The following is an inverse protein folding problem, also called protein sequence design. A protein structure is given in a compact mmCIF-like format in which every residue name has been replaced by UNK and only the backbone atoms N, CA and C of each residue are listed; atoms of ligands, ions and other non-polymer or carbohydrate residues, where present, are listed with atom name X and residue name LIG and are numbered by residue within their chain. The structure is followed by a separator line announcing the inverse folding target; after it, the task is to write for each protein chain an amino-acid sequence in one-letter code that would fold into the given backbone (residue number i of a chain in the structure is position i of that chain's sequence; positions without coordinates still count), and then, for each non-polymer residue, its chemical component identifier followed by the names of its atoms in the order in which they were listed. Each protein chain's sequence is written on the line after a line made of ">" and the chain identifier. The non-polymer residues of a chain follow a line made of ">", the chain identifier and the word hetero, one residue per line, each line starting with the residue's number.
data_IF_243074028424
#
_entry.id   IF_243074028424
#
_cell.length_a   1.000
_cell.length_b   1.000
_cell.length_c   1.000
_cell.angle_alpha   90.00
_cell.angle_beta   90.00
_cell.angle_gamma   90.00
#
_symmetry.space_group_name_H-M   'P 1'
#
loop_
_entity.id
_entity.type
_entity.pdbx_description
1 polymer ?
#
# COMPACT_ATOMS: atom_id res chain seq x y z
N UNK A 1 47.79 -47.82 -30.92
CA UNK A 1 47.72 -46.84 -30.12
C UNK A 1 46.96 -45.98 -29.31
N UNK A 2 45.75 -46.72 -28.33
CA UNK A 2 44.32 -45.93 -28.71
C UNK A 2 44.07 -44.41 -28.64
N UNK A 3 42.97 -44.02 -28.97
CA UNK A 3 42.11 -42.79 -28.14
C UNK A 3 42.74 -41.70 -27.91
N UNK A 4 41.76 -40.44 -27.79
CA UNK A 4 40.80 -40.05 -27.16
C UNK A 4 40.64 -38.78 -27.59
N UNK A 5 39.27 -38.81 -27.76
CA UNK A 5 38.33 -38.18 -27.56
C UNK A 5 38.27 -36.01 -27.88
N UNK A 6 37.21 -35.85 -29.43
CA UNK A 6 36.48 -34.42 -28.98
C UNK A 6 36.08 -34.22 -27.26
N UNK A 7 35.94 -33.10 -27.01
CA UNK A 7 34.96 -32.38 -26.43
C UNK A 7 35.04 -30.56 -27.09
N UNK A 8 33.90 -30.46 -27.17
CA UNK A 8 33.51 -28.96 -27.30
C UNK A 8 33.01 -28.57 -25.82
N UNK A 9 32.21 -27.05 -25.79
CA UNK A 9 32.64 -25.75 -25.43
C UNK A 9 32.22 -25.84 -23.84
N UNK A 10 33.44 -24.95 -22.96
CA UNK A 10 33.07 -24.31 -21.68
C UNK A 10 31.72 -23.27 -21.86
N UNK A 11 30.63 -23.60 -21.27
CA UNK A 11 29.77 -22.59 -21.47
C UNK A 11 29.38 -21.09 -20.03
N UNK A 12 30.71 -20.71 -20.70
CA UNK A 12 30.64 -19.35 -19.73
C UNK A 12 32.02 -18.77 -19.69
N UNK A 13 32.22 -17.66 -20.95
CA UNK A 13 33.36 -17.09 -20.71
C UNK A 13 33.68 -16.12 -19.30
N UNK A 14 34.42 -16.48 -18.64
CA UNK A 14 35.25 -15.91 -17.57
C UNK A 14 35.73 -14.60 -18.18
N UNK A 15 34.85 -13.55 -18.01
CA UNK A 15 35.18 -12.17 -18.36
C UNK A 15 36.73 -12.10 -16.98
N UNK A 16 37.83 -12.07 -18.14
CA UNK A 16 38.93 -11.22 -17.94
C UNK A 16 38.93 -10.12 -17.20
N UNK A 17 39.52 -9.92 -15.94
CA UNK A 17 39.34 -8.78 -15.54
C UNK A 17 40.65 -8.41 -16.38
N UNK A 18 40.11 -6.79 -17.11
CA UNK A 18 41.29 -5.61 -17.43
C UNK A 18 42.55 -5.42 -16.70
N UNK A 19 43.15 -5.54 -16.95
CA UNK A 19 44.22 -4.65 -15.84
C UNK A 19 44.15 -3.60 -15.85
N UNK A 20 44.06 -2.76 -14.96
CA UNK A 20 44.00 -1.01 -14.50
C UNK A 20 44.89 -0.46 -15.55
N UNK A 21 43.92 0.02 -16.88
CA UNK A 21 44.40 1.33 -17.20
C UNK A 21 44.02 2.54 -16.89
N UNK A 22 45.75 2.95 -16.23
CA UNK A 22 45.56 3.79 -15.32
C UNK A 22 45.68 5.21 -16.10
N UNK A 23 44.76 5.84 -17.30
CA UNK A 23 44.37 6.66 -18.27
C UNK A 23 43.72 7.75 -18.44
N UNK A 24 42.34 7.12 -17.54
CA UNK A 24 40.84 7.88 -17.36
C UNK A 24 40.97 8.35 -15.92
N UNK A 25 41.17 9.55 -15.14
CA UNK A 25 40.75 10.00 -13.90
C UNK A 25 39.37 10.52 -14.08
N UNK A 26 38.23 10.15 -13.27
CA UNK A 26 36.54 11.17 -13.70
C UNK A 26 37.31 12.74 -13.55
N UNK A 27 36.82 13.29 -14.70
CA UNK A 27 37.02 14.67 -14.57
C UNK A 27 35.53 15.19 -14.08
N UNK A 28 35.60 16.81 -13.28
CA UNK A 28 33.93 17.07 -13.04
C UNK A 28 33.38 16.29 -11.97
N UNK A 29 32.24 16.42 -12.26
CA UNK A 29 31.04 15.83 -11.37
C UNK A 29 31.18 14.12 -11.12
N UNK A 30 31.70 13.43 -11.99
CA UNK A 30 32.42 11.84 -11.89
C UNK A 30 33.46 11.86 -11.10
N UNK A 31 34.67 12.52 -11.18
CA UNK A 31 35.26 12.95 -9.62
C UNK A 31 34.84 12.97 -8.50
N UNK A 32 33.55 14.17 -8.41
CA UNK A 32 33.29 14.31 -6.67
C UNK A 32 32.13 13.41 -6.59
N UNK A 33 31.41 12.65 -7.77
CA UNK A 33 30.96 11.62 -7.14
C UNK A 33 31.30 10.51 -6.94
N UNK A 34 32.67 10.05 -7.74
CA UNK A 34 33.40 9.03 -6.66
C UNK A 34 34.00 9.29 -5.54
N UNK A 35 34.50 10.36 -5.39
CA UNK A 35 34.71 10.54 -4.08
C UNK A 35 33.73 11.35 -3.18
N UNK A 36 32.38 10.76 -3.83
CA UNK A 36 31.00 11.30 -2.38
C UNK A 36 31.43 10.30 -1.32
N UNK A 37 31.33 10.73 -0.08
CA UNK A 37 30.93 10.15 0.84
C UNK A 37 29.49 9.43 0.85
N UNK A 38 29.54 8.10 1.31
CA UNK A 38 27.87 7.72 1.76
C UNK A 38 26.93 8.29 2.91
N UNK A 39 26.06 9.53 2.44
CA UNK A 39 25.59 10.25 3.50
C UNK A 39 24.98 9.35 4.06
N UNK A 40 23.92 8.24 3.84
CA UNK A 40 23.27 7.49 4.44
C UNK A 40 23.57 6.19 4.53
N UNK A 41 23.13 5.48 5.64
CA UNK A 41 22.49 3.99 5.20
C UNK A 41 21.33 3.90 4.66
N UNK A 42 21.21 4.17 3.27
CA UNK A 42 19.76 4.08 2.77
C UNK A 42 19.06 2.97 3.84
N UNK A 43 17.78 3.07 3.14
CA UNK A 43 16.85 2.05 3.72
C UNK A 43 17.69 0.67 3.21
N UNK A 44 18.13 -0.55 4.16
CA UNK A 44 19.24 -1.61 3.53
C UNK A 44 18.41 -2.51 4.07
N UNK A 45 17.59 -3.01 3.22
CA UNK A 45 16.50 -4.09 2.88
C UNK A 45 17.10 -5.25 2.85
N UNK A 46 17.52 -6.04 3.59
CA UNK A 46 17.88 -7.60 3.25
C UNK A 46 16.87 -8.65 3.03
N UNK A 47 17.33 -9.11 1.50
CA UNK A 47 16.28 -9.88 1.05
C UNK A 47 17.06 -11.56 1.52
N UNK A 48 16.06 -12.55 2.27
CA UNK A 48 16.37 -13.97 2.15
C UNK A 48 15.33 -14.68 1.15
N UNK A 49 16.09 -15.97 0.68
CA UNK A 49 15.06 -16.46 0.20
C UNK A 49 14.29 -17.81 1.63
N UNK A 50 13.37 -18.10 1.51
CA UNK A 50 12.48 -19.08 1.88
C UNK A 50 12.26 -19.70 1.85
N UNK A 51 12.47 -21.40 1.94
CA UNK A 51 12.02 -22.58 1.90
C UNK A 51 10.49 -22.93 2.57
N UNK A 52 9.65 -23.03 2.10
CA UNK A 52 8.20 -23.32 2.77
C UNK A 52 7.60 -24.49 2.27
N UNK A 53 6.68 -25.37 3.41
CA UNK A 53 5.95 -26.56 2.78
C UNK A 53 4.78 -26.15 2.16
N UNK A 54 4.47 -25.22 2.25
CA UNK A 54 2.52 -24.96 2.02
C UNK A 54 3.26 -23.45 1.82
N UNK A 55 1.94 -23.04 0.42
CA UNK A 55 1.51 -21.41 0.54
C UNK A 55 0.39 -21.16 0.77
N UNK A 56 -0.11 -21.63 1.01
CA UNK A 56 -1.88 -21.99 1.32
C UNK A 56 -1.79 -22.02 3.13
N UNK A 57 -2.29 -20.82 3.60
CA UNK A 57 -2.36 -20.84 5.21
C UNK A 57 -3.74 -20.22 5.25
N UNK A 58 -3.99 -21.38 6.44
CA UNK A 58 -5.31 -21.67 7.06
C UNK A 58 -5.68 -20.17 7.98
N UNK A 59 -6.64 -19.77 7.70
CA UNK A 59 -7.52 -18.20 8.59
C UNK A 59 -7.95 -18.90 9.74
N UNK A 60 -7.20 -19.03 10.58
CA UNK A 60 -8.12 -19.20 12.07
C UNK A 60 -8.51 -18.14 12.56
N UNK A 61 -9.11 -17.05 12.26
CA UNK A 61 -10.10 -15.86 13.09
C UNK A 61 -11.19 -16.46 13.71
N UNK A 62 -11.57 -16.59 15.20
CA UNK A 62 -12.63 -16.46 15.53
C UNK A 62 -13.87 -15.36 14.97
N UNK A 63 -12.93 -14.35 14.60
CA UNK A 63 -14.20 -13.60 13.63
C UNK A 63 -14.85 -14.19 12.52
N UNK A 64 -15.85 -14.22 11.95
CA UNK A 64 -15.72 -15.03 10.74
C UNK A 64 -15.30 -14.26 9.73
N UNK A 65 -14.29 -14.09 9.24
CA UNK A 65 -13.50 -13.45 7.66
C UNK A 65 -14.71 -14.20 6.61
N UNK A 66 -14.56 -13.30 5.75
CA UNK A 66 -15.16 -13.57 3.96
C UNK A 66 -14.53 -14.81 3.43
N UNK A 67 -12.92 -14.71 4.55
CA UNK A 67 -11.79 -15.89 3.30
C UNK A 67 -11.70 -16.65 4.97
N UNK A 68 -11.68 -18.35 4.07
CA UNK A 68 -10.57 -18.84 5.32
C UNK A 68 -9.09 -19.76 5.13
N UNK A 69 -8.76 -18.96 3.83
CA UNK A 69 -7.87 -19.30 3.30
C UNK A 69 -6.95 -18.32 2.77
N UNK A 70 -5.74 -18.28 3.26
CA UNK A 70 -4.38 -16.98 2.74
C UNK A 70 -3.31 -17.20 1.94
N UNK A 71 -3.18 -16.15 1.38
CA UNK A 71 -1.14 -16.86 1.18
C UNK A 71 -0.89 -15.26 0.85
N UNK A 72 0.42 -15.28 1.21
CA UNK A 72 1.33 -13.98 1.74
C UNK A 72 2.51 -14.50 0.99
N UNK A 73 3.13 -14.13 -0.35
CA UNK A 73 4.12 -14.07 -1.02
C UNK A 73 5.42 -13.91 -0.33
N UNK A 74 5.24 -13.28 0.62
CA UNK A 74 6.50 -13.06 1.28
C UNK A 74 6.47 -12.86 2.63
N UNK A 75 7.02 -13.22 3.89
CA UNK A 75 7.41 -12.46 5.10
C UNK A 75 8.37 -10.93 5.42
N UNK A 76 7.68 -10.12 5.96
CA UNK A 76 7.92 -9.04 6.15
C UNK A 76 7.46 -7.51 5.11
N UNK A 77 7.68 -6.71 5.10
CA UNK A 77 7.35 -5.73 4.58
C UNK A 77 7.20 -4.46 4.20
N UNK A 78 8.50 -4.18 3.30
CA UNK A 78 9.43 -3.04 2.47
C UNK A 78 8.57 -2.00 2.72
N UNK A 79 7.36 -1.41 3.06
CA UNK A 79 6.24 -0.27 3.09
C UNK A 79 6.23 0.03 4.29
N UNK A 80 6.94 -0.12 5.76
CA UNK A 80 7.29 0.21 6.47
C UNK A 80 5.99 1.13 7.61
N UNK A 81 4.88 0.78 7.01
CA UNK A 81 3.39 1.23 8.06
C UNK A 81 3.75 1.53 9.34
N UNK A 82 3.65 2.56 10.11
CA UNK A 82 4.00 2.60 11.50
C UNK A 82 2.73 1.82 12.12
N UNK A 83 1.36 1.08 11.91
CA UNK A 83 0.18 0.73 12.44
C UNK A 83 0.29 -0.74 12.10
N UNK A 84 1.36 -1.46 11.57
CA UNK A 84 1.34 -2.45 10.41
C UNK A 84 1.43 -3.48 11.90
N UNK A 85 0.04 -4.52 11.76
CA UNK A 85 -0.27 -5.57 12.63
C UNK A 85 0.80 -6.61 12.56
N UNK A 86 1.33 -6.49 10.65
CA UNK A 86 1.68 -8.10 10.39
C UNK A 86 3.26 -8.15 11.27
N UNK A 87 3.53 -7.44 11.61
CA UNK A 87 5.19 -7.37 12.32
C UNK A 87 5.18 -8.78 13.27
N UNK A 88 3.73 -9.00 13.74
CA UNK A 88 3.88 -10.85 14.75
C UNK A 88 4.48 -11.36 13.61
N UNK A 89 4.14 -11.80 12.43
CA UNK A 89 5.01 -12.54 11.90
C UNK A 89 6.56 -12.77 12.34
N UNK A 90 7.38 -11.83 12.20
CA UNK A 90 8.67 -11.71 12.59
C UNK A 90 9.46 -12.23 14.00
N UNK A 91 8.06 -12.05 14.72
CA UNK A 91 8.14 -12.89 16.18
C UNK A 91 8.02 -14.90 16.09
N UNK A 92 7.62 -15.17 14.82
CA UNK A 92 8.05 -16.52 14.79
C UNK A 92 8.84 -16.94 14.40
N UNK A 93 9.87 -15.99 13.65
CA UNK A 93 11.43 -16.11 13.62
C UNK A 93 12.61 -15.82 14.56
N UNK A 94 11.70 -15.56 15.80
CA UNK A 94 12.85 -14.72 16.81
C UNK A 94 13.55 -13.57 16.61
N UNK A 95 12.96 -12.62 15.43
CA UNK A 95 13.26 -11.63 14.94
C UNK A 95 12.19 -11.05 16.15
N UNK A 96 12.39 -9.77 17.12
CA UNK A 96 12.16 -9.14 18.43
C UNK A 96 11.83 -7.36 17.58
N UNK A 97 13.16 -7.24 17.10
CA UNK A 97 12.92 -5.92 16.57
C UNK A 97 12.31 -5.36 15.93
N UNK A 98 11.44 -4.09 16.17
CA UNK A 98 10.40 -3.66 15.37
C UNK A 98 10.86 -3.77 13.48
N UNK A 99 12.09 -2.64 13.75
CA UNK A 99 12.28 -2.44 11.88
C UNK A 99 12.77 -3.83 11.34
N UNK A 100 12.91 -4.84 12.04
CA UNK A 100 13.25 -6.02 11.15
C UNK A 100 12.28 -6.59 10.27
N UNK A 101 10.76 -6.20 10.63
CA UNK A 101 9.80 -6.66 9.75
C UNK A 101 9.94 -5.61 8.45
N UNK A 102 10.45 -4.56 8.33
CA UNK A 102 10.75 -3.62 6.98
C UNK A 102 11.82 -3.57 6.44
N UNK A 103 12.96 -4.41 7.17
CA UNK A 103 14.20 -4.48 6.99
C UNK A 103 14.75 -5.70 6.23
N UNK A 104 14.13 -7.27 7.22
CA UNK A 104 14.38 -8.41 6.50
C UNK A 104 13.12 -8.86 6.09
N UNK A 105 13.59 -9.05 4.66
CA UNK A 105 11.93 -9.45 3.76
C UNK A 105 12.62 -10.77 3.34
N UNK A 106 11.34 -11.67 4.18
CA UNK A 106 11.78 -13.41 3.09
C UNK A 106 11.15 -13.49 1.96
N UNK A 107 11.61 -13.72 1.37
CA UNK A 107 10.80 -14.26 -0.44
C UNK A 107 10.57 -16.05 -0.08
N UNK A 108 9.42 -16.69 -0.43
CA UNK A 108 9.29 -17.88 -0.48
C UNK A 108 9.23 -18.13 -1.78
N UNK A 109 10.35 -19.28 -1.19
CA UNK A 109 10.28 -20.04 -2.80
C UNK A 109 9.44 -21.00 -3.47
N UNK A 110 9.40 -21.51 -4.47
CA UNK A 110 8.22 -22.31 -4.75
C UNK A 110 7.14 -22.25 -4.82
N UNK A 111 6.96 -21.19 -4.67
CA UNK A 111 4.98 -20.84 -4.43
C UNK A 111 4.19 -21.04 -5.46
N UNK A 112 5.06 -20.68 -6.82
CA UNK A 112 3.79 -21.32 -7.73
C UNK A 112 3.59 -22.81 -7.55
N UNK A 113 4.52 -24.00 -7.81
CA UNK A 113 4.54 -25.23 -7.73
C UNK A 113 3.68 -25.70 -6.44
N UNK A 114 4.26 -24.91 -5.37
CA UNK A 114 3.28 -25.47 -4.33
C UNK A 114 1.50 -25.29 -4.21
N UNK A 115 1.19 -24.22 -4.93
CA UNK A 115 -0.12 -23.41 -5.26
C UNK A 115 -0.56 -24.12 -6.21
N UNK A 116 -0.10 -25.12 -6.93
CA UNK A 116 -0.91 -25.70 -7.97
C UNK A 116 -0.94 -27.24 -7.35
N UNK A 117 -0.34 -27.42 -6.58
CA UNK A 117 -0.77 -29.33 -5.45
C UNK A 117 -1.79 -28.95 -4.76
N UNK A 118 -1.47 -27.90 -4.03
CA UNK A 118 -3.09 -27.16 -2.68
C UNK A 118 -4.36 -27.04 -3.66
N UNK A 119 -3.94 -26.69 -5.05
CA UNK A 119 -5.09 -26.06 -5.35
C UNK A 119 -6.63 -27.21 -5.92
N UNK A 120 -5.33 -28.53 -5.64
CA UNK A 120 -6.41 -29.85 -6.01
C UNK A 120 -6.63 -30.03 -4.97
N UNK A 121 -6.13 -30.29 -3.45
CA UNK A 121 -6.59 -30.46 -2.69
C UNK A 121 -8.13 -29.32 -1.95
N UNK A 122 -8.37 -28.17 -2.57
CA UNK A 122 -9.28 -27.18 -1.92
C UNK A 122 -10.49 -27.31 -2.22
N UNK A 123 -11.38 -27.11 -1.41
CA UNK A 123 -12.39 -27.63 -1.73
C UNK A 123 -13.70 -26.13 -1.99
N UNK A 124 -14.31 -26.63 -2.35
CA UNK A 124 -14.95 -25.25 -3.71
C UNK A 124 -15.88 -24.61 -2.56
N UNK A 125 -15.87 -23.08 -2.83
CA UNK A 125 -16.97 -22.18 -1.81
C UNK A 125 -15.78 -21.18 -1.08
N UNK A 126 -14.73 -21.58 -0.55
CA UNK A 126 -14.05 -20.65 0.06
C UNK A 126 -13.28 -19.74 -0.84
N UNK A 127 -12.89 -18.55 -0.56
CA UNK A 127 -12.15 -17.01 -0.41
C UNK A 127 -10.64 -17.89 0.18
N UNK A 128 -10.03 -17.15 -0.80
CA UNK A 128 -8.55 -16.80 -1.29
C UNK A 128 -7.88 -15.87 -0.85
N UNK A 129 -7.72 -15.12 0.44
CA UNK A 129 -7.18 -13.44 0.55
C UNK A 129 -5.77 -13.44 0.37
N UNK A 130 -5.43 -12.82 -0.51
CA UNK A 130 -3.30 -12.80 -1.13
C UNK A 130 -3.35 -11.27 -0.49
N UNK A 131 -1.97 -11.15 0.43
CA UNK A 131 -1.49 -10.16 0.91
C UNK A 131 -2.14 -9.80 2.47
N UNK A 132 -2.20 -10.60 3.49
CA UNK A 132 -2.99 -10.26 4.64
C UNK A 132 -1.70 -10.17 5.78
N UNK A 133 -0.71 -10.66 5.48
CA UNK A 133 0.30 -10.35 6.11
C UNK A 133 2.04 -9.42 5.46
N UNK A 134 1.72 -9.16 4.24
CA UNK A 134 2.55 -9.02 3.61
C UNK A 134 1.65 -8.09 2.20
N UNK A 135 2.78 -6.96 1.87
CA UNK A 135 2.21 -6.58 0.47
C UNK A 135 2.66 -7.33 -0.69
N UNK A 136 1.78 -8.25 -1.36
CA UNK A 136 2.15 -8.72 -2.53
C UNK A 136 3.00 -8.42 -3.79
N UNK A 137 2.71 -6.79 -3.41
CA UNK A 137 3.53 -6.37 -4.71
C UNK A 137 4.20 -5.11 -4.05
N UNK A 138 4.76 -5.48 -3.04
CA UNK A 138 6.51 -4.80 -2.49
C UNK A 138 7.23 -4.62 -3.24
N UNK A 139 8.24 -3.66 -3.15
CA UNK A 139 9.05 -2.79 -4.33
C UNK A 139 9.59 -4.31 -4.67
N UNK A 140 10.65 -5.55 -3.83
CA UNK A 140 10.87 -6.71 -4.52
C UNK A 140 10.12 -7.61 -5.27
N UNK A 141 8.93 -7.96 -5.41
CA UNK A 141 8.18 -8.15 -6.56
C UNK A 141 8.19 -7.44 -7.90
N UNK A 142 9.40 -6.28 -7.71
CA UNK A 142 9.50 -5.87 -9.50
C UNK A 142 9.91 -7.25 -10.10
N UNK A 143 11.58 -7.52 -9.18
CA UNK A 143 12.84 -8.64 -9.34
C UNK A 143 11.90 -9.70 -9.60
N UNK A 144 11.85 -10.03 -8.15
CA UNK A 144 11.10 -11.78 -7.72
C UNK A 144 9.82 -12.53 -8.41
N UNK A 145 9.23 -11.38 -8.83
CA UNK A 145 7.79 -12.28 -9.40
C UNK A 145 7.19 -13.17 -8.75
N UNK A 146 7.04 -13.14 -7.53
CA UNK A 146 6.46 -14.74 -6.80
C UNK A 146 5.13 -14.02 -6.62
N UNK A 147 4.31 -13.65 -6.48
CA UNK A 147 3.10 -12.47 -7.26
C UNK A 147 2.45 -13.04 -7.99
N UNK A 148 3.11 -12.57 -9.11
CA UNK A 148 3.20 -13.21 -11.12
C UNK A 148 2.91 -14.44 -10.82
N UNK A 149 3.58 -15.21 -10.67
CA UNK A 149 4.23 -16.39 -10.92
C UNK A 149 2.67 -17.31 -9.68
N UNK A 150 2.14 -16.78 -8.78
CA UNK A 150 0.79 -17.58 -8.15
C UNK A 150 -0.28 -16.76 -9.47
N UNK A 151 -0.48 -15.86 -9.83
CA UNK A 151 -1.44 -15.37 -10.48
C UNK A 151 -1.48 -16.30 -12.13
N UNK A 152 -0.29 -16.92 -12.32
CA UNK A 152 0.13 -17.93 -13.29
C UNK A 152 -0.40 -18.72 -13.11
N UNK A 153 -0.93 -19.40 -11.69
CA UNK A 153 -1.11 -20.41 -11.75
C UNK A 153 -3.11 -19.99 -11.26
N UNK A 154 -3.19 -19.38 -10.84
CA UNK A 154 -4.82 -18.83 -10.66
C UNK A 154 -5.04 -18.49 -12.10
N UNK A 155 -4.66 -18.41 -12.93
CA UNK A 155 -5.35 -18.17 -14.39
C UNK A 155 -5.60 -19.67 -15.18
N UNK A 156 -5.27 -20.34 -14.44
CA UNK A 156 -4.87 -22.13 -14.99
C UNK A 156 -6.26 -22.67 -14.22
N UNK A 157 -6.74 -21.92 -13.58
CA UNK A 157 -7.92 -22.33 -12.57
C UNK A 157 -9.32 -21.89 -12.41
N UNK A 158 -10.44 -22.22 -12.32
CA UNK A 158 -11.64 -22.13 -12.00
C UNK A 158 -12.44 -22.09 -11.19
N UNK A 159 -13.27 -21.32 -11.04
CA UNK A 159 -14.01 -21.34 -9.41
C UNK A 159 -13.56 -20.49 -8.72
N UNK A 160 -12.90 -20.23 -8.89
CA UNK A 160 -12.28 -19.70 -7.40
C UNK A 160 -12.76 -18.69 -6.67
N UNK A 161 -12.77 -18.34 -5.90
CA UNK A 161 -12.78 -17.05 -5.19
C UNK A 161 -11.19 -16.02 -4.66
N UNK A 162 -11.17 -15.19 -5.44
CA UNK A 162 -9.66 -14.65 -5.29
C UNK A 162 -9.96 -13.40 -4.51
N UNK A 163 -9.58 -12.62 -3.43
CA UNK A 163 -9.22 -11.33 -2.69
C UNK A 163 -7.48 -11.19 -2.86
N UNK A 164 -7.30 -9.87 -3.75
CA UNK A 164 -5.81 -9.60 -3.11
C UNK A 164 -5.94 -8.01 -2.66
N UNK A 165 -5.09 -8.11 -1.57
CA UNK A 165 -4.93 -6.38 -0.87
C UNK A 165 -3.57 -5.71 -1.31
N UNK A 166 -3.82 -4.24 -1.28
CA UNK A 166 -2.00 -3.79 -1.76
C UNK A 166 -2.69 -2.53 -1.57
N UNK A 167 -1.50 -1.81 -1.53
CA UNK A 167 -0.64 -0.30 -1.33
C UNK A 167 -0.18 0.14 -2.33
N UNK A 168 0.15 -0.83 -3.51
CA UNK A 168 1.28 -0.56 -4.83
C UNK A 168 0.51 -0.74 -5.89
N UNK A 169 1.29 0.56 -6.62
CA UNK A 169 0.82 0.48 -7.83
C UNK A 169 1.69 -0.59 -9.03
N UNK A 170 2.45 -1.18 -8.71
CA UNK A 170 2.94 -2.09 -8.96
C UNK A 170 1.99 -3.59 -9.95
N UNK A 171 0.66 -3.18 -9.13
CA UNK A 171 -0.35 -4.64 -9.14
C UNK A 171 -0.59 -4.11 -11.11
N UNK A 172 -0.62 -2.67 -11.48
CA UNK A 172 -1.04 -2.88 -12.65
C UNK A 172 -0.36 -3.45 -14.26
N UNK A 173 0.81 -3.80 -13.43
CA UNK A 173 1.60 -4.71 -14.66
C UNK A 173 1.16 -5.85 -14.85
N UNK A 174 0.11 -6.52 -13.97
CA UNK A 174 -0.15 -7.80 -14.34
C UNK A 174 -1.74 -8.11 -14.39
N UNK A 175 -2.12 -6.55 -14.90
CA UNK A 175 -3.66 -6.83 -15.82
C UNK A 175 -3.93 -7.58 -16.66
N UNK A 176 -3.01 -8.07 -17.49
CA UNK A 176 -3.24 -9.20 -18.17
C UNK A 176 -3.64 -10.22 -17.74
N UNK A 177 -2.97 -10.57 -16.61
CA UNK A 177 -3.06 -11.99 -15.48
C UNK A 177 -4.61 -11.72 -15.25
N UNK A 178 -4.83 -10.37 -14.33
CA UNK A 178 -5.75 -10.34 -13.84
C UNK A 178 -7.33 -10.47 -14.69
N UNK A 179 -7.21 -9.71 -15.86
CA UNK A 179 -8.30 -10.56 -16.84
C UNK A 179 -9.07 -11.67 -17.06
N UNK A 180 -7.80 -12.34 -17.37
CA UNK A 180 -7.85 -14.02 -17.60
C UNK A 180 -8.42 -14.35 -15.94
N UNK A 181 -7.54 -14.21 -15.05
CA UNK A 181 -8.34 -14.67 -13.95
C UNK A 181 -9.83 -14.87 -13.80
N UNK A 182 -10.03 -13.11 -13.68
CA UNK A 182 -11.83 -13.09 -13.54
C UNK A 182 -12.32 -13.56 -15.07
N UNK A 183 -12.15 -13.40 -16.39
CA UNK A 183 -12.90 -14.80 -16.89
C UNK A 183 -13.48 -16.23 -16.33
N UNK A 184 -12.93 -16.91 -15.41
CA UNK A 184 -13.20 -17.84 -14.69
C UNK A 184 -13.07 -18.09 -13.64
N UNK A 185 -12.77 -17.02 -12.73
CA UNK A 185 -12.84 -16.84 -10.90
C UNK A 185 -13.47 -15.59 -10.76
N UNK A 186 -14.22 -15.32 -9.44
CA UNK A 186 -14.45 -14.20 -8.50
C UNK A 186 -12.80 -13.56 -8.45
N UNK A 187 -12.77 -12.67 -8.56
CA UNK A 187 -11.68 -11.69 -8.36
C UNK A 187 -12.27 -10.34 -7.83
N UNK A 188 -11.51 -10.26 -6.82
CA UNK A 188 -11.39 -8.54 -5.93
C UNK A 188 -10.40 -8.24 -5.44
N UNK A 189 -10.04 -6.95 -6.57
CA UNK A 189 -8.79 -5.93 -6.15
C UNK A 189 -9.27 -4.99 -4.98
N UNK A 190 -8.47 -4.91 -3.57
CA UNK A 190 -9.01 -4.28 -2.46
C UNK A 190 -7.03 -3.23 -3.13
N UNK A 191 -7.24 -2.06 -3.08
CA UNK A 191 -6.18 -0.88 -3.01
C UNK A 191 -6.66 0.12 -1.54
N UNK A 192 -5.18 -0.13 -0.54
CA UNK A 192 -5.50 -0.14 0.71
C UNK A 192 -4.94 1.50 0.51
N UNK A 193 -6.02 2.68 0.83
CA UNK A 193 -5.44 4.22 0.76
C UNK A 193 -6.00 4.23 2.26
N UNK A 194 -5.36 4.99 3.01
CA UNK A 194 -5.78 5.23 4.88
C UNK A 194 -5.63 7.06 4.88
N UNK A 195 -5.64 7.58 3.79
CA UNK A 195 -5.92 9.47 3.54
C UNK A 195 -5.58 9.54 2.62
N UNK A 196 -5.93 10.63 2.10
CA UNK A 196 -5.73 10.95 0.89
C UNK A 196 -4.70 12.38 0.88
N UNK A 197 -4.46 12.85 2.04
CA UNK A 197 -3.44 13.65 2.57
C UNK A 197 -2.01 13.19 2.23
N UNK A 198 -1.01 13.68 1.52
CA UNK A 198 0.08 13.01 1.18
C UNK A 198 1.20 13.27 2.11
N UNK A 199 0.64 14.59 3.02
CA UNK A 199 2.21 14.71 4.07
C UNK A 199 1.57 13.59 5.33
N UNK A 200 0.20 13.83 5.56
CA UNK A 200 -0.19 12.48 6.51
C UNK A 200 0.46 10.96 6.31
N UNK A 201 -0.20 10.78 4.81
CA UNK A 201 0.53 9.63 4.10
C UNK A 201 1.99 9.57 4.41
N UNK A 202 2.70 10.35 4.55
CA UNK A 202 4.43 10.21 4.30
C UNK A 202 4.85 9.62 5.47
N UNK A 203 4.71 9.99 6.80
CA UNK A 203 4.95 10.54 7.94
C UNK A 203 4.31 8.60 8.24
N UNK A 204 3.16 8.31 8.29
CA UNK A 204 2.29 6.71 8.30
C UNK A 204 2.73 5.75 7.55
N UNK A 205 2.87 5.86 6.26
CA UNK A 205 3.30 5.08 5.57
C UNK A 205 4.62 4.89 4.31
N UNK A 206 5.95 5.96 5.32
CA UNK A 206 7.08 6.86 4.59
C UNK A 206 7.52 5.92 3.27
N UNK A 207 7.06 4.49 2.86
CA UNK A 207 7.88 4.03 1.96
C UNK A 207 6.52 3.29 1.00
N UNK A 208 5.60 3.46 1.17
CA UNK A 208 4.48 2.94 0.26
C UNK A 208 3.75 4.44 -1.02
N UNK A 209 3.28 3.79 -2.05
CA UNK A 209 3.12 4.63 -3.12
C UNK A 209 2.09 6.15 -2.06
N UNK A 210 2.92 7.33 -2.97
CA UNK A 210 1.68 8.31 -2.31
C UNK A 210 -0.24 8.05 -3.06
N UNK A 211 -0.88 8.70 -1.95
CA UNK A 211 -1.93 8.70 -2.22
C UNK A 211 -2.72 8.52 -3.46
N UNK A 212 -2.24 9.74 -4.27
CA UNK A 212 -2.85 10.10 -5.85
C UNK A 212 -2.27 9.28 -6.36
N UNK A 213 -1.06 8.76 -6.38
CA UNK A 213 -0.75 7.36 -7.48
C UNK A 213 -1.41 5.85 -7.29
N UNK A 214 -2.33 5.55 -6.03
CA UNK A 214 -2.94 4.50 -5.20
C UNK A 214 -4.34 4.85 -6.14
N UNK A 215 -5.03 6.02 -5.75
CA UNK A 215 -6.11 6.81 -6.63
C UNK A 215 -5.77 6.13 -8.41
N UNK A 216 -4.84 6.65 -8.61
CA UNK A 216 -4.41 6.38 -10.25
C UNK A 216 -5.12 5.31 -10.35
N UNK A 217 -4.29 4.27 -9.29
CA UNK A 217 -4.46 2.52 -9.83
C UNK A 217 -5.47 2.01 -9.47
N UNK A 218 -6.08 2.58 -9.04
CA UNK A 218 -8.07 1.80 -8.97
C UNK A 218 -8.22 2.58 -9.94
N UNK A 219 -8.06 3.93 -10.76
CA UNK A 219 -8.56 4.34 -12.01
C UNK A 219 -8.52 3.45 -13.20
N UNK A 220 -7.04 2.75 -13.31
CA UNK A 220 -6.35 2.15 -14.17
C UNK A 220 -7.21 0.40 -14.28
N UNK A 221 -7.46 0.11 -12.58
CA UNK A 221 -7.63 -1.19 -12.56
C UNK A 221 -9.62 -1.35 -12.90
N UNK A 222 -9.68 -0.09 -13.00
CA UNK A 222 -11.44 -0.21 -13.20
C UNK A 222 -11.48 0.41 -14.98
N UNK A 223 -10.32 0.53 -15.30
CA UNK A 223 -10.77 0.94 -16.57
C UNK A 223 -10.15 -0.45 -17.50
N UNK A 224 -9.54 -1.21 -16.88
CA UNK A 224 -9.61 -2.42 -17.02
C UNK A 224 -10.70 -3.92 -17.10
N UNK A 225 -12.06 -2.74 -16.29
CA UNK A 225 -12.85 -4.66 -16.02
C UNK A 225 -12.90 -4.98 -14.79
N UNK A 226 -11.71 -4.71 -13.93
CA UNK A 226 -11.47 -5.45 -12.96
C UNK A 226 -12.32 -4.80 -11.60
N UNK A 227 -12.90 -5.71 -10.88
CA UNK A 227 -13.63 -5.39 -9.78
C UNK A 227 -12.60 -4.55 -8.47
N UNK A 228 -12.31 -3.49 -8.62
CA UNK A 228 -11.11 -2.90 -7.60
C UNK A 228 -11.87 -1.70 -6.81
N UNK A 229 -12.02 -2.02 -5.24
CA UNK A 229 -12.01 -0.92 -4.52
C UNK A 229 -11.33 -0.34 -3.51
N UNK A 230 -11.38 0.35 -2.73
CA UNK A 230 -10.59 1.36 -1.94
C UNK A 230 -10.94 0.35 -0.30
N UNK A 231 -9.72 0.13 0.13
CA UNK A 231 -9.95 -0.14 1.57
C UNK A 231 -8.75 0.74 2.61
N UNK A 232 -9.86 1.39 2.81
CA UNK A 232 -9.68 2.78 4.50
C UNK A 232 -8.86 2.18 5.22
N UNK A 233 -8.52 0.93 5.32
CA UNK A 233 -7.82 0.59 6.63
C UNK A 233 -6.86 0.81 7.20
N UNK A 234 -6.42 1.49 8.42
CA UNK A 234 -7.35 1.32 9.39
C UNK A 234 -7.37 2.64 9.59
N UNK A 235 -9.07 3.20 10.12
CA UNK A 235 -9.31 4.70 10.16
C UNK A 235 -8.65 4.74 11.23
N UNK A 236 -8.19 5.95 11.78
CA UNK A 236 -6.84 6.19 12.92
C UNK A 236 -8.07 7.56 14.13
N UNK A 237 -8.12 7.09 14.93
CA UNK A 237 -9.29 7.96 15.79
C UNK A 237 -7.84 9.23 16.05
N UNK A 238 -8.62 10.08 16.11
CA UNK A 238 -8.23 11.71 16.16
C UNK A 238 -8.05 11.79 14.77
N UNK A 239 -7.50 11.33 14.00
CA UNK A 239 -6.46 11.40 12.91
C UNK A 239 -7.56 11.46 11.29
N UNK A 240 -7.79 10.18 11.41
CA UNK A 240 -8.87 9.75 9.94
C UNK A 240 -10.22 9.23 10.21
N UNK A 241 -10.16 9.26 11.42
CA UNK A 241 -12.11 8.76 11.63
C UNK A 241 -13.39 9.76 11.78
N UNK A 242 -12.71 11.12 11.44
CA UNK A 242 -14.07 11.65 11.32
C UNK A 242 -14.81 11.76 10.14
N UNK A 243 -16.55 12.18 10.37
CA UNK A 243 -16.93 12.35 9.15
C UNK A 243 -16.53 12.64 7.74
N UNK A 244 -16.12 14.16 8.35
CA UNK A 244 -15.81 14.82 7.33
C UNK A 244 -14.28 13.93 6.41
N UNK A 245 -13.23 13.46 7.17
CA UNK A 245 -12.19 13.08 6.57
C UNK A 245 -12.68 11.78 5.79
N UNK A 246 -13.81 10.63 6.33
CA UNK A 246 -14.00 9.20 5.91
C UNK A 246 -15.09 10.49 4.45
N UNK A 247 -15.74 11.19 4.48
CA UNK A 247 -16.40 11.62 3.24
C UNK A 247 -15.96 11.85 1.95
N UNK A 248 -14.29 12.86 2.71
CA UNK A 248 -13.23 13.38 1.90
C UNK A 248 -13.21 12.22 0.51
N UNK A 249 -12.62 10.94 1.49
CA UNK A 249 -12.03 10.18 1.12
C UNK A 249 -12.95 8.57 0.46
N UNK A 250 -14.30 8.97 0.56
CA UNK A 250 -15.64 8.28 -0.21
C UNK A 250 -15.67 9.19 -1.25
N UNK A 251 -15.81 9.97 -1.45
CA UNK A 251 -15.53 11.51 -2.57
C UNK A 251 -14.28 11.03 -3.70
N UNK A 252 -13.43 10.77 -3.32
CA UNK A 252 -12.14 10.52 -4.04
C UNK A 252 -12.10 8.79 -4.81
N UNK A 253 -12.75 8.48 -3.91
CA UNK A 253 -13.26 6.60 -4.06
C UNK A 253 -13.92 6.53 -5.36
N UNK A 254 -14.96 7.43 -5.47
CA UNK A 254 -15.98 7.76 -6.70
C UNK A 254 -15.57 8.45 -7.74
N UNK A 255 -15.03 8.92 -7.60
CA UNK A 255 -14.03 9.70 -8.64
C UNK A 255 -12.78 8.83 -9.32
N UNK A 256 -12.27 8.39 -8.70
CA UNK A 256 -11.50 7.57 -9.07
C UNK A 256 -12.35 5.89 -10.10
N UNK A 257 -13.52 5.97 -9.71
CA UNK A 257 -14.42 5.10 -9.87
C UNK A 257 -14.21 3.61 -9.23
N UNK A 258 -14.21 3.49 -7.98
CA UNK A 258 -13.84 2.42 -7.30
C UNK A 258 -15.58 1.61 -7.26
N UNK A 259 -15.31 0.43 -7.57
CA UNK A 259 -16.69 -0.82 -7.37
C UNK A 259 -17.06 -0.52 -5.60
N UNK A 260 -16.53 -0.58 -4.72
CA UNK A 260 -16.93 0.06 -3.03
C UNK A 260 -15.54 0.38 -2.30
N UNK A 261 -16.40 0.86 -1.55
CA UNK A 261 -15.22 2.09 0.05
C UNK A 261 -15.63 0.72 0.62
N UNK A 262 -14.66 0.49 1.75
CA UNK A 262 -14.87 -0.23 2.92
C UNK A 262 -13.55 0.66 4.00
N UNK A 263 -13.70 0.31 5.03
CA UNK A 263 -13.12 0.87 6.45
C UNK A 263 -13.24 0.55 7.83
N UNK A 264 -11.94 -0.22 8.25
CA UNK A 264 -12.12 -0.60 9.04
C UNK A 264 -11.41 0.31 10.49
N UNK A 265 -11.42 0.77 11.88
CA UNK A 265 -11.02 0.76 12.72
C UNK A 265 -10.15 0.23 12.66
N UNK A 266 -8.47 0.86 13.27
CA UNK A 266 -7.71 0.53 14.03
C UNK A 266 -7.50 -0.87 15.07
N UNK A 267 -6.84 -0.97 14.74
CA UNK A 267 -6.50 -2.30 16.23
C UNK A 267 -4.79 -2.52 16.32
N UNK A 268 -4.85 -2.54 17.25
CA UNK A 268 -3.13 -2.57 17.96
C UNK A 268 -2.97 -3.64 18.57
N UNK A 269 -2.30 -4.44 17.74
CA UNK A 269 -1.79 -6.20 18.14
C UNK A 269 -0.17 -5.85 19.36
N UNK A 270 0.08 -6.19 20.06
CA UNK A 270 1.22 -5.99 21.00
C UNK A 270 2.92 -5.78 20.08
N UNK A 271 2.66 -6.65 19.31
CA UNK A 271 3.79 -6.83 18.04
C UNK A 271 4.01 -4.89 17.55
N UNK A 272 2.70 -4.22 17.29
CA UNK A 272 2.79 -2.88 16.77
C UNK A 272 2.59 -1.65 17.65
N UNK A 273 1.77 -2.10 18.62
CA UNK A 273 1.41 -1.13 19.76
C UNK A 273 2.36 0.02 20.06
N UNK A 274 3.92 -0.55 20.78
CA UNK A 274 4.96 0.66 20.86
C UNK A 274 5.12 1.42 19.78
N UNK A 275 5.55 0.49 18.29
CA UNK A 275 5.80 1.81 17.53
C UNK A 275 4.72 2.63 17.12
N UNK A 276 3.22 2.16 17.13
CA UNK A 276 2.54 3.56 16.52
C UNK A 276 2.24 4.48 18.25
N UNK A 277 2.32 3.57 19.28
CA UNK A 277 2.35 4.94 20.35
C UNK A 277 3.63 5.99 20.28
N UNK A 278 4.68 5.16 19.84
CA UNK A 278 5.72 6.11 19.88
C UNK A 278 5.25 7.03 18.34
N UNK A 279 4.65 6.63 17.54
CA UNK A 279 4.34 7.18 16.62
C UNK A 279 3.48 8.80 16.72
N UNK A 280 2.53 8.14 17.27
CA UNK A 280 0.99 9.18 17.98
C UNK A 280 2.07 10.10 18.93
N UNK A 281 2.67 9.94 19.99
CA UNK A 281 3.50 10.70 20.61
C UNK A 281 4.34 11.83 20.53
N UNK A 282 5.15 11.39 19.18
CA UNK A 282 5.83 11.65 18.10
C UNK A 282 4.89 13.38 17.55
N UNK A 283 4.27 12.82 16.93
CA UNK A 283 3.88 13.34 15.57
C UNK A 283 1.89 13.56 15.99
N UNK A 284 1.45 13.37 16.79
CA UNK A 284 0.08 13.84 17.21
C UNK A 284 0.19 14.11 19.04
N UNK A 285 1.10 14.69 19.70
CA UNK A 285 1.17 14.60 20.85
C UNK A 285 -0.38 14.61 22.05
N UNK A 286 -1.00 15.65 21.16
CA UNK A 286 -2.07 15.91 22.07
C UNK A 286 -3.58 15.03 21.55
N UNK A 287 -3.03 13.82 21.06
CA UNK A 287 -3.81 12.51 21.34
C UNK A 287 -3.50 11.56 22.11
N UNK A 288 -2.50 11.14 22.25
CA UNK A 288 -2.06 10.59 23.44
C UNK A 288 -2.88 10.41 24.52
N UNK A 289 -3.56 10.63 25.42
CA UNK A 289 -4.23 10.02 26.19
C UNK A 289 -5.21 9.69 25.56
N UNK A 290 -5.97 10.09 24.29
CA UNK A 290 -7.21 9.20 23.66
C UNK A 290 -6.36 7.71 23.16
N UNK A 291 -5.38 7.68 22.78
CA UNK A 291 -4.76 6.61 22.27
C UNK A 291 -4.29 5.57 23.54
N UNK A 292 -3.73 5.80 24.60
CA UNK A 292 -3.52 5.44 25.90
C UNK A 292 -5.13 4.89 26.52
N UNK A 293 -6.30 5.39 26.77
CA UNK A 293 -7.33 5.43 27.11
C UNK A 293 -7.67 4.36 25.40
N UNK A 294 -7.91 4.30 24.55
CA UNK A 294 -7.99 3.24 23.97
C UNK A 294 -8.12 1.61 23.76
N UNK A 295 -6.50 1.55 24.19
CA UNK A 295 -6.13 0.79 23.62
C UNK A 295 -4.83 -0.12 25.04
N UNK A 296 -5.53 0.38 26.22
CA UNK A 296 -4.70 0.02 27.46
C UNK A 296 -5.16 -1.11 27.56
N UNK A 297 -4.21 -1.95 27.32
CA UNK A 297 -4.81 -3.58 27.86
C UNK A 297 -5.19 -4.45 26.70
N UNK A 298 -5.51 -3.59 25.85
CA UNK A 298 -6.49 -3.66 24.52
C UNK A 298 -6.06 -3.86 22.95
N UNK A 299 -6.50 -4.95 22.33
CA UNK A 299 -5.72 -4.77 20.50
C UNK A 299 -7.09 -4.12 19.94
N UNK A 300 -7.98 -3.71 20.25
CA UNK A 300 -9.11 -3.64 19.40
C UNK A 300 -9.94 -2.51 20.07
N UNK A 301 -10.08 -1.36 19.45
CA UNK A 301 -10.95 -0.58 20.17
C UNK A 301 -12.46 -0.83 20.61
N UNK A 302 -13.51 -0.26 21.28
CA UNK A 302 -14.46 -0.74 21.91
C UNK A 302 -15.68 -0.63 21.35
N UNK A 303 -16.51 -1.95 21.25
CA UNK A 303 -17.24 -2.09 20.40
C UNK A 303 -18.43 -0.54 19.58
N UNK A 304 -18.62 -0.34 20.94
CA UNK A 304 -19.22 1.46 20.82
C UNK A 304 -18.62 2.05 19.50
N UNK A 305 -17.23 2.53 19.54
CA UNK A 305 -16.68 2.82 18.46
C UNK A 305 -16.81 2.34 17.23
N UNK A 306 -16.28 1.57 17.37
CA UNK A 306 -16.40 -0.06 16.31
C UNK A 306 -17.59 0.62 15.30
N UNK A 307 -18.98 0.71 16.06
CA UNK A 307 -20.02 0.53 15.45
C UNK A 307 -20.54 2.12 15.26
N UNK A 308 -20.07 3.10 15.72
CA UNK A 308 -20.28 4.27 15.03
C UNK A 308 -19.04 4.24 14.04
N UNK A 309 -18.49 4.04 13.81
CA UNK A 309 -17.46 4.06 12.38
C UNK A 309 -18.09 2.98 11.47
N UNK A 310 -18.40 1.86 12.34
CA UNK A 310 -19.33 1.07 10.95
C UNK A 310 -20.56 2.17 10.13
N UNK A 311 -21.51 2.76 11.07
CA UNK A 311 -22.47 3.57 10.44
C UNK A 311 -22.03 4.63 9.61
N UNK A 312 -20.72 5.08 10.42
CA UNK A 312 -20.84 6.66 9.34
C UNK A 312 -20.12 5.67 8.03
N UNK A 313 -19.51 4.62 7.95
CA UNK A 313 -19.31 4.34 6.46
C UNK A 313 -19.96 3.60 5.85
N UNK A 314 -20.89 3.54 6.34
CA UNK A 314 -22.52 3.03 5.48
C UNK A 314 -23.26 4.34 4.97
N UNK A 315 -23.13 5.48 6.21
CA UNK A 315 -24.04 6.38 5.15
C UNK A 315 -22.77 7.08 4.34
N UNK A 316 -21.32 7.87 4.63
CA UNK A 316 -21.06 7.98 3.59
C UNK A 316 -20.96 7.02 1.92
N UNK A 317 -21.04 5.77 1.88
CA UNK A 317 -21.02 4.75 0.92
C UNK A 317 -22.06 4.92 0.13
N UNK A 318 -23.53 5.16 1.04
CA UNK A 318 -24.96 5.65 0.32
C UNK A 318 -24.73 6.97 -0.67
N UNK A 319 -24.11 7.81 0.39
CA UNK A 319 -24.21 9.11 -0.19
C UNK A 319 -23.19 9.26 -1.46
N UNK A 320 -22.28 8.49 -1.46
CA UNK A 320 -21.44 8.46 -2.94
C UNK A 320 -21.84 7.70 -3.84
N UNK A 321 -22.87 6.50 -3.45
CA UNK A 321 -23.33 5.55 -4.14
C UNK A 321 -22.37 4.20 -4.61
N UNK A 322 -21.66 4.18 -3.34
CA UNK A 322 -20.50 3.11 -3.38
C UNK A 322 -20.81 1.64 -2.98
N UNK A 323 -20.91 0.96 -3.27
CA UNK A 323 -21.16 -0.66 -2.82
C UNK A 323 -20.73 -0.80 -1.57
N UNK A 324 -20.91 -1.85 -0.78
CA UNK A 324 -20.36 -2.62 0.46
C UNK A 324 -19.38 -3.48 -0.70
N UNK A 325 -18.24 -3.52 0.47
CA UNK A 325 -17.85 -5.16 0.41
C UNK A 325 -18.17 -6.55 -0.28
N UNK A 326 -19.42 -6.37 1.47
CA UNK A 326 -20.30 -8.03 1.49
C UNK A 326 -21.21 -7.84 0.67
N UNK A 327 -22.11 -6.97 -0.20
CA UNK A 327 -23.00 -7.20 -0.80
C UNK A 327 -22.49 -8.50 -1.99
N UNK A 328 -22.42 -9.33 -1.93
CA UNK A 328 -21.96 -10.76 -2.93
C UNK A 328 -23.13 -10.74 -3.99
N UNK A 329 -23.73 -9.49 -4.51
CA UNK A 329 -24.44 -9.16 -5.30
C UNK A 329 -23.61 -9.35 -6.60
N UNK A 330 -22.37 -8.76 -7.21
CA UNK A 330 -21.77 -8.08 -7.81
C UNK A 330 -20.36 -9.29 -8.42
N UNK A 331 -20.28 -10.57 -7.86
CA UNK A 331 -19.27 -11.24 -7.79
C UNK A 331 -18.50 -11.76 -9.28
N UNK A 332 -19.31 -11.01 -10.05
CA UNK A 332 -18.46 -11.46 -11.45
C UNK A 332 -18.29 -9.84 -12.42
N UNK A 333 -17.64 -9.63 -12.96
CA UNK A 333 -17.25 -8.50 -13.92
C UNK A 333 -18.60 -7.60 -14.02
N UNK A 334 -18.14 -6.11 -13.52
CA UNK A 334 -18.78 -5.08 -13.73
C UNK A 334 -18.71 -4.68 -15.25
N UNK A 335 -19.07 -5.28 -16.26
CA UNK A 335 -19.32 -5.35 -17.77
C UNK A 335 -20.79 -4.81 -17.70
N UNK A 336 -21.07 -4.11 -17.59
CA UNK A 336 -22.60 -3.29 -18.03
C UNK A 336 -22.71 -1.71 -17.76
N UNK A 337 -22.20 -1.37 -16.56
CA UNK A 337 -22.23 0.05 -16.12
C UNK A 337 -21.27 1.13 -16.87
N UNK A 338 -21.64 1.49 -18.31
CA UNK A 338 -21.10 2.10 -18.49
C UNK A 338 -19.95 3.35 -17.77
N UNK A 339 -18.83 3.32 -17.97
CA UNK A 339 -17.71 3.80 -17.36
C UNK A 339 -18.85 5.45 -17.13
N UNK A 340 -18.83 6.05 -16.23
CA UNK A 340 -19.74 7.78 -16.34
C UNK A 340 -18.64 8.38 -17.16
N UNK A 341 -19.51 8.76 -18.19
CA UNK A 341 -18.74 9.47 -19.49
C UNK A 341 -18.08 10.67 -18.70
N UNK A 342 -17.03 10.33 -19.34
CA UNK A 342 -16.37 11.61 -19.25
C UNK A 342 -16.43 13.20 -19.62
N UNK A 343 -17.10 14.23 -19.13
CA UNK A 343 -17.28 15.15 -20.00
C UNK A 343 -15.77 15.57 -20.98
N UNK A 344 -15.84 15.30 -21.98
CA UNK A 344 -14.91 15.47 -23.15
C UNK A 344 -15.26 17.25 -23.34
N UNK A 345 -13.95 17.58 -22.37
CA UNK A 345 -13.70 19.19 -22.49
C UNK A 345 -12.36 18.92 -21.75
N UNK A 346 -11.85 19.29 -23.14
CA UNK A 346 -10.03 19.39 -23.17
C UNK A 346 -9.06 19.98 -21.95
N UNK A 347 -8.47 18.95 -21.87
CA UNK A 347 -7.14 19.19 -21.14
C UNK A 347 -6.91 20.20 -20.79
N UNK A 348 -6.88 21.00 -19.98
CA UNK A 348 -5.97 21.87 -19.21
C UNK A 348 -5.06 21.66 -17.78
N UNK A 349 -3.87 21.16 -17.88
CA UNK A 349 -3.44 21.18 -16.72
C UNK A 349 -3.29 21.57 -15.68
N UNK A 350 -2.88 20.57 -14.22
CA UNK A 350 -2.91 21.92 -12.54
C UNK A 350 -1.78 22.70 -13.25
N UNK A 351 -2.52 24.36 -13.27
CA UNK A 351 -1.90 25.25 -13.51
C UNK A 351 -2.17 25.65 -11.80
N UNK A 352 -1.27 25.91 -10.98
CA UNK A 352 -0.72 26.24 -9.58
C UNK A 352 -1.15 27.71 -9.51
N UNK A 353 -2.60 27.90 -9.41
CA UNK A 353 -3.42 29.32 -8.94
C UNK A 353 -1.94 29.99 -7.60
N UNK A 354 -1.01 30.56 -8.22
CA UNK A 354 -0.52 31.54 -7.31
C UNK A 354 -1.25 32.68 -6.31
N UNK A 355 -0.92 32.52 -5.20
CA UNK A 355 -1.60 34.12 -4.74
C UNK A 355 -1.16 35.47 -5.34
N UNK A 356 -2.55 35.93 -5.13
CA UNK A 356 -2.07 37.66 -5.87
C UNK A 356 -0.96 38.33 -5.27
N UNK A 357 0.17 38.89 -5.78
CA UNK A 357 0.69 39.52 -5.04
C UNK A 357 -0.09 40.98 -4.44
N UNK A 358 0.39 41.04 -3.77
CA UNK A 358 -0.27 42.34 -2.67
C UNK A 358 0.50 43.14 -3.35
N UNK A 359 -0.18 44.28 -3.56
CA UNK A 359 0.54 45.70 -4.45
C UNK A 359 0.31 46.73 -3.18
N UNK A 360 2.14 46.50 -3.19
CA UNK A 360 2.15 47.78 -1.60
C UNK A 360 1.74 48.86 -2.72
N UNK A 361 0.52 49.71 -2.02
CA UNK A 361 0.08 51.19 -2.24
C UNK A 361 1.23 52.01 -1.52
N UNK A 362 1.85 52.83 -2.32
CA UNK A 362 2.53 53.77 -2.22
C UNK A 362 2.10 54.80 -1.03
N UNK A 363 2.77 55.04 0.19
CA UNK A 363 2.44 55.32 1.35
C UNK A 363 2.60 57.26 0.79
N UNK A 364 1.52 57.87 0.59
CA UNK A 364 1.88 59.72 0.27
C UNK A 364 1.71 60.33 1.52
N UNK A 365 3.25 61.04 2.01
CA UNK A 365 3.42 62.21 3.19
C UNK A 365 2.93 62.71 2.92
N UNK A 366 1.69 63.28 3.71
CA UNK A 366 1.07 64.40 4.34
C UNK A 366 1.22 64.93 5.65
N UNK A 367 2.57 65.80 5.25
CA UNK A 367 2.54 66.80 6.54
C UNK A 367 1.45 67.56 6.94
N UNK A 368 1.99 67.64 8.51
CA UNK A 368 0.88 68.85 9.14
C UNK A 368 1.29 68.73 10.17
N UNK A 369 2.08 69.92 10.68
CA UNK A 369 2.87 70.79 11.90
C UNK A 369 2.26 70.27 13.19
N UNK A 370 2.91 70.80 14.50
CA UNK A 370 2.49 70.55 15.43
C UNK A 370 1.46 71.91 16.24
N UNK A 371 0.91 72.07 17.22
CA UNK A 371 0.03 72.72 17.95
C UNK A 371 -0.49 71.94 18.95
N UNK A 372 -0.74 71.85 20.20
CA UNK A 372 0.03 73.10 21.28
C UNK A 372 -1.05 72.82 22.02
N UNK A 373 -1.16 72.89 23.16
CA UNK A 373 -1.62 73.20 24.63
C UNK A 373 -2.82 71.85 24.88
N UNK A 374 -2.30 71.38 26.36
CA UNK A 374 -3.31 71.96 28.06
C UNK A 374 -4.94 71.82 27.91
N UNK A 375 -4.77 70.85 28.64
CA UNK A 375 -4.77 70.58 30.29
C UNK A 375 -5.93 69.81 31.08
N UNK A 376 -5.66 69.10 31.81
CA UNK A 376 -6.61 68.47 33.02
C UNK A 376 -7.89 69.09 32.90
N UNK A 377 -8.45 67.67 33.07
CA UNK A 377 -9.67 67.14 34.60
C UNK A 377 -10.10 66.15 34.46
#
# INVERSE_FOLDING_TARGET
>A
MANTLIASPSLFPILDQPAADCRLSPKGIARLAASSSKVDHGHEVEFRSLKVRSILNNSVSRRRLSFSKSINPYRGCEFACRYCYARYTHEYMELRQPEDFEQKIFVKQNAAWLLQQELRQLRGGEEIAIGTATDPYQPVERKAKVTRSLLEVFAQRRRLRIGIVTKSTLITRDIDLFERIAEHNELVIHLTITTPDAKLARILEPRAPRPDLRLRTVARLRQAGLRTGILCSPLLPGITDSLEAIDSMASRAKDAGASFFAAQPLFLKPCSRETYLAFVRKHFPALESLYRFRFDGRDFVADAYRKRMEALVDEVTRKHGLASRSSDALLTRDVGREPPSSPCGQTTLWVEKKPPLRTTTPFSVRSSGPNGGSSTS
#
